data_IF_411831902431
#
_entry.id   IF_411831902431
#
_cell.length_a   1.000
_cell.length_b   1.000
_cell.length_c   1.000
_cell.angle_alpha   90.00
_cell.angle_beta   90.00
_cell.angle_gamma   90.00
#
_symmetry.space_group_name_H-M   'P 1'
#
loop_
_entity.id
_entity.type
_entity.pdbx_description
1 polymer ?
#
# COMPACT_ATOMS: atom_id res chain seq x y z
N UNK A 1 4.67 -46.03 13.77
CA UNK A 1 3.45 -45.35 13.43
C UNK A 1 4.22 -43.82 14.09
N UNK A 2 4.61 -42.75 13.69
CA UNK A 2 4.61 -41.60 14.12
C UNK A 2 3.64 -41.01 15.54
N UNK A 3 3.89 -41.23 16.44
CA UNK A 3 2.94 -40.48 17.17
C UNK A 3 2.40 -39.37 16.61
N UNK A 4 1.17 -38.99 16.63
CA UNK A 4 0.61 -37.51 16.32
C UNK A 4 0.87 -37.03 17.23
N UNK A 5 1.13 -35.74 16.79
CA UNK A 5 1.84 -34.42 18.12
C UNK A 5 0.56 -34.44 18.62
N UNK A 6 0.15 -33.97 19.89
CA UNK A 6 -0.77 -33.54 20.59
C UNK A 6 -1.02 -32.10 21.13
N UNK A 7 0.15 -31.65 20.97
CA UNK A 7 0.35 -30.01 21.41
C UNK A 7 1.56 -29.98 20.20
N UNK A 8 1.12 -28.83 19.59
CA UNK A 8 2.00 -27.98 18.83
C UNK A 8 1.91 -26.74 18.25
N UNK A 9 3.72 -25.76 18.37
CA UNK A 9 3.49 -24.52 18.26
C UNK A 9 3.91 -24.09 16.96
N UNK A 10 3.29 -24.19 16.06
CA UNK A 10 3.26 -23.49 14.50
C UNK A 10 3.88 -22.33 14.35
N UNK A 11 4.41 -22.09 12.94
CA UNK A 11 5.48 -21.27 13.29
C UNK A 11 4.33 -20.52 12.36
N UNK A 12 3.45 -19.14 13.18
CA UNK A 12 2.51 -18.37 12.29
C UNK A 12 3.24 -17.00 12.00
N UNK A 13 3.33 -16.83 11.00
CA UNK A 13 3.80 -15.32 9.97
C UNK A 13 3.11 -14.15 10.77
N UNK A 14 4.06 -13.30 10.89
CA UNK A 14 4.23 -11.79 11.29
C UNK A 14 3.21 -11.15 10.12
N UNK A 15 2.39 -10.03 10.18
CA UNK A 15 2.07 -9.23 9.16
C UNK A 15 3.17 -8.31 8.62
N UNK A 16 3.32 -8.04 7.24
CA UNK A 16 4.31 -6.92 7.00
C UNK A 16 6.06 -7.16 6.93
N UNK A 17 6.05 -8.58 7.13
CA UNK A 17 7.33 -9.42 7.12
C UNK A 17 8.20 -9.20 8.26
N UNK A 18 6.92 -8.84 9.87
CA UNK A 18 6.97 -9.09 10.87
C UNK A 18 8.06 -10.57 11.38
N UNK A 19 8.70 -9.95 12.41
CA UNK A 19 9.06 -11.34 13.08
C UNK A 19 8.15 -12.63 12.99
N UNK A 20 8.08 -14.05 13.06
CA UNK A 20 7.54 -14.70 13.02
C UNK A 20 6.89 -15.10 14.39
N UNK A 21 5.67 -16.11 15.18
CA UNK A 21 5.31 -16.26 16.34
C UNK A 21 6.60 -16.64 17.29
N UNK A 22 7.70 -17.51 16.60
CA UNK A 22 8.45 -18.31 16.99
C UNK A 22 9.87 -17.85 16.24
N UNK A 23 11.39 -17.93 16.76
CA UNK A 23 12.02 -18.04 16.07
C UNK A 23 12.79 -19.43 16.45
N UNK A 24 13.38 -20.13 15.95
CA UNK A 24 14.29 -21.64 16.65
C UNK A 24 15.58 -21.09 15.39
N UNK A 25 15.62 -20.92 14.14
CA UNK A 25 16.61 -20.56 13.29
C UNK A 25 16.61 -19.65 11.96
N UNK A 26 17.61 -19.16 11.39
CA UNK A 26 17.38 -18.56 10.14
C UNK A 26 16.32 -19.35 8.84
N UNK A 27 17.13 -20.73 9.03
CA UNK A 27 16.67 -21.66 7.78
C UNK A 27 15.01 -22.39 8.50
N UNK A 28 14.84 -22.33 9.90
CA UNK A 28 13.47 -22.82 9.88
C UNK A 28 12.30 -21.74 9.54
N UNK A 29 12.91 -20.46 10.21
CA UNK A 29 11.85 -19.59 9.95
C UNK A 29 11.98 -18.62 8.59
N UNK A 30 12.94 -19.11 7.87
CA UNK A 30 12.74 -18.52 6.36
C UNK A 30 12.26 -19.48 5.38
N UNK A 31 11.90 -20.78 5.78
CA UNK A 31 11.34 -22.05 5.42
C UNK A 31 12.41 -23.12 4.49
N UNK A 32 13.29 -22.27 4.18
CA UNK A 32 14.80 -23.58 4.10
C UNK A 32 14.73 -24.76 4.92
N UNK A 33 14.37 -24.81 6.06
CA UNK A 33 14.21 -25.84 6.39
C UNK A 33 12.98 -26.17 6.93
N UNK A 34 12.39 -27.16 6.64
CA UNK A 34 10.54 -27.71 6.93
C UNK A 34 11.04 -28.29 8.25
N UNK A 35 10.55 -28.51 9.22
CA UNK A 35 10.34 -29.76 9.98
C UNK A 35 9.93 -29.38 10.81
N UNK A 36 9.26 -30.94 12.14
CA UNK A 36 8.98 -30.98 13.18
C UNK A 36 9.90 -30.93 14.23
N UNK A 37 10.13 -30.15 15.16
CA UNK A 37 11.44 -30.13 16.26
C UNK A 37 10.54 -30.38 17.54
N UNK A 38 11.12 -31.54 18.47
CA UNK A 38 11.00 -31.49 19.67
C UNK A 38 11.31 -30.40 20.26
N UNK A 39 10.35 -29.67 21.75
CA UNK A 39 10.86 -28.43 22.28
C UNK A 39 10.54 -28.77 24.36
N UNK A 40 11.14 -28.37 24.82
CA UNK A 40 11.07 -28.72 26.03
C UNK A 40 10.42 -27.69 27.00
N UNK A 41 9.54 -26.56 26.52
CA UNK A 41 8.74 -25.81 26.97
C UNK A 41 8.27 -24.93 26.09
N UNK A 42 6.55 -25.23 26.36
CA UNK A 42 5.51 -24.23 25.23
C UNK A 42 5.64 -22.96 24.84
N UNK A 43 5.89 -22.74 23.42
CA UNK A 43 6.02 -21.11 22.66
C UNK A 43 4.39 -20.82 22.41
N UNK A 44 3.86 -19.68 22.48
CA UNK A 44 2.47 -19.36 22.37
C UNK A 44 2.61 -18.59 21.26
N UNK A 45 1.93 -18.76 19.94
CA UNK A 45 0.56 -19.49 20.43
C UNK A 45 1.04 -21.08 19.95
N UNK A 46 -0.24 -22.01 20.62
CA UNK A 46 0.00 -23.28 20.29
C UNK A 46 -1.73 -23.85 20.05
N UNK A 47 -1.33 -25.26 19.84
CA UNK A 47 -2.72 -25.63 19.00
C UNK A 47 -2.65 -27.31 19.87
N UNK A 48 -3.86 -27.91 20.13
CA UNK A 48 -4.18 -28.43 21.12
C UNK A 48 -4.92 -29.41 20.72
N UNK A 49 -4.96 -30.82 19.67
CA UNK A 49 -5.55 -31.75 19.05
C UNK A 49 -6.12 -32.73 20.20
N UNK A 50 -7.86 -31.98 20.36
CA UNK A 50 -8.98 -32.35 21.23
C UNK A 50 -9.48 -33.68 20.97
N UNK A 51 -8.79 -34.53 19.80
CA UNK A 51 -9.19 -35.57 19.03
C UNK A 51 -8.55 -36.67 19.67
N UNK A 52 -7.22 -36.46 20.51
CA UNK A 52 -6.32 -37.71 21.28
C UNK A 52 -6.69 -37.54 22.54
N UNK A 53 -7.37 -38.84 22.88
CA UNK A 53 -6.81 -39.18 24.68
C UNK A 53 -6.32 -38.67 25.28
N UNK A 54 -5.26 -38.58 24.62
CA UNK A 54 -3.93 -37.71 25.70
C UNK A 54 -3.82 -36.25 26.12
N UNK A 55 -4.95 -35.60 25.16
CA UNK A 55 -5.01 -34.53 25.33
C UNK A 55 -5.46 -33.54 26.27
N UNK A 56 -6.68 -34.72 26.81
CA UNK A 56 -7.67 -34.84 28.25
C UNK A 56 -6.60 -34.98 29.83
N UNK A 57 -5.34 -35.18 29.91
CA UNK A 57 -4.16 -34.71 30.50
C UNK A 57 -3.89 -33.82 30.87
N UNK A 58 -3.68 -32.28 29.84
CA UNK A 58 -3.33 -31.39 29.69
C UNK A 58 -4.40 -30.64 30.60
N UNK A 59 -3.09 -29.39 31.43
CA UNK A 59 -4.23 -28.71 32.22
C UNK A 59 -3.42 -27.54 32.59
N UNK A 60 -4.15 -26.02 32.40
CA UNK A 60 -3.98 -25.12 33.07
C UNK A 60 -4.27 -24.36 34.67
N UNK A 61 -4.75 -25.39 34.55
CA UNK A 61 -4.95 -25.49 36.21
C UNK A 61 -4.01 -26.06 37.21
N UNK A 62 -3.43 -25.54 38.18
CA UNK A 62 -2.58 -26.31 39.00
C UNK A 62 -3.50 -26.97 40.12
N UNK A 63 -4.49 -26.84 40.11
CA UNK A 63 -5.67 -28.17 41.01
C UNK A 63 -5.62 -29.25 40.60
N UNK A 64 -5.56 -29.54 38.80
CA UNK A 64 -5.66 -30.44 38.66
C UNK A 64 -4.34 -31.36 38.53
N UNK A 65 -3.10 -31.14 38.84
CA UNK A 65 -2.36 -31.79 39.22
C UNK A 65 -1.73 -31.87 40.54
N UNK A 66 -1.98 -33.53 41.22
CA UNK A 66 -1.19 -33.93 42.17
C UNK A 66 0.03 -33.66 42.70
N UNK A 67 0.19 -32.92 43.81
CA UNK A 67 1.65 -32.55 44.30
C UNK A 67 2.09 -31.35 43.34
N UNK A 68 1.28 -30.37 43.06
CA UNK A 68 1.68 -28.99 42.24
C UNK A 68 2.48 -28.35 43.23
N UNK A 69 4.10 -28.20 43.25
CA UNK A 69 4.32 -27.73 43.93
C UNK A 69 4.14 -25.87 44.65
N UNK A 70 3.84 -25.41 46.07
CA UNK A 70 3.23 -24.16 45.95
C UNK A 70 4.63 -23.10 45.44
N UNK A 71 5.64 -23.41 45.62
CA UNK A 71 6.97 -22.85 44.93
C UNK A 71 7.14 -22.43 43.31
N UNK A 72 6.47 -23.59 42.65
CA UNK A 72 6.31 -23.55 41.96
C UNK A 72 5.49 -21.97 40.82
N UNK A 73 5.75 -21.86 39.88
CA UNK A 73 5.09 -20.57 38.83
C UNK A 73 3.82 -20.95 38.64
N UNK A 74 2.53 -20.13 39.02
CA UNK A 74 1.01 -20.59 38.54
C UNK A 74 0.44 -20.16 37.62
N UNK A 75 2.12 -19.41 36.55
CA UNK A 75 1.36 -19.29 35.07
C UNK A 75 0.83 -20.29 34.77
N UNK A 76 -0.28 -20.06 33.88
CA UNK A 76 -1.14 -21.22 32.98
C UNK A 76 -0.05 -22.12 32.37
N UNK A 77 0.80 -21.42 31.47
CA UNK A 77 1.65 -21.98 30.52
C UNK A 77 2.99 -22.64 31.35
N UNK A 78 3.32 -22.36 32.50
CA UNK A 78 4.21 -22.91 33.45
C UNK A 78 3.66 -24.54 33.56
N UNK A 79 2.42 -24.46 34.62
CA UNK A 79 1.24 -25.31 34.84
C UNK A 79 0.80 -26.35 33.59
N UNK A 80 0.88 -25.82 32.48
CA UNK A 80 0.86 -26.77 31.31
C UNK A 80 2.14 -27.20 30.87
N UNK A 81 3.15 -26.96 30.89
CA UNK A 81 3.97 -27.40 30.54
C UNK A 81 4.60 -28.34 31.53
N UNK A 82 3.79 -28.37 32.60
CA UNK A 82 4.58 -29.45 33.41
C UNK A 82 3.07 -30.63 33.30
N UNK A 83 2.35 -30.57 33.26
CA UNK A 83 1.05 -31.10 32.85
C UNK A 83 2.07 -31.85 31.61
N UNK A 84 2.14 -31.96 30.81
CA UNK A 84 2.63 -32.12 29.34
C UNK A 84 3.43 -33.34 29.63
N UNK A 85 4.82 -32.61 31.04
CA UNK A 85 6.07 -33.30 30.75
C UNK A 85 5.65 -34.66 31.86
N UNK A 86 4.65 -34.74 32.85
CA UNK A 86 4.64 -35.45 34.04
C UNK A 86 3.65 -36.60 33.34
N UNK A 87 3.20 -36.73 32.14
CA UNK A 87 1.97 -37.46 31.37
C UNK A 87 2.84 -37.59 30.42
N UNK A 88 4.21 -37.69 29.91
CA UNK A 88 5.31 -37.69 29.18
C UNK A 88 4.56 -37.61 27.04
N UNK A 89 3.88 -36.64 27.81
CA UNK A 89 3.10 -35.92 26.27
C UNK A 89 4.53 -35.03 25.76
N UNK A 90 4.79 -35.17 24.39
CA UNK A 90 6.16 -34.72 24.10
C UNK A 90 5.35 -33.06 23.34
N UNK A 91 6.16 -32.19 23.24
CA UNK A 91 5.85 -30.75 22.73
C UNK A 91 6.64 -30.49 21.27
N UNK A 92 5.95 -30.44 20.73
CA UNK A 92 6.24 -29.80 19.33
C UNK A 92 6.80 -28.50 18.91
N UNK A 93 7.49 -27.89 17.94
CA UNK A 93 7.35 -26.26 16.70
C UNK A 93 6.67 -27.20 16.01
N UNK A 94 5.96 -26.44 14.60
CA UNK A 94 6.05 -26.96 13.45
C UNK A 94 5.85 -26.06 12.19
N UNK A 95 6.49 -26.19 11.00
CA UNK A 95 6.86 -25.23 9.99
C UNK A 95 6.14 -25.95 8.61
N UNK A 96 5.84 -27.51 8.82
CA UNK A 96 5.57 -28.25 7.66
C UNK A 96 3.79 -27.62 7.08
N UNK A 97 3.22 -27.23 7.47
CA UNK A 97 2.04 -26.12 7.02
C UNK A 97 2.09 -24.74 7.18
N UNK A 98 1.20 -23.90 6.77
CA UNK A 98 0.84 -22.51 6.80
C UNK A 98 0.02 -22.34 7.46
N UNK A 99 0.24 -22.21 8.59
CA UNK A 99 -0.87 -21.81 9.73
C UNK A 99 -1.47 -20.42 9.93
N UNK A 100 -1.06 -19.65 8.97
CA UNK A 100 -1.39 -18.23 8.67
C UNK A 100 -0.53 -17.38 9.33
N UNK A 101 -1.39 -16.08 10.05
CA UNK A 101 -0.30 -15.02 10.93
C UNK A 101 -1.36 -15.11 12.06
N UNK A 102 -0.13 -14.14 12.85
CA UNK A 102 -0.38 -14.21 14.00
C UNK A 102 0.36 -12.24 14.10
N UNK A 103 -0.33 -11.68 15.12
CA UNK A 103 -0.46 -9.76 15.11
C UNK A 103 0.15 -10.23 16.76
N UNK A 104 1.23 -9.55 17.07
CA UNK A 104 1.90 -9.03 18.49
C UNK A 104 1.10 -8.52 19.28
N UNK A 105 0.72 -9.49 20.09
CA UNK A 105 -0.01 -8.84 21.54
C UNK A 105 -0.05 -8.28 22.30
N UNK A 106 1.14 -7.64 22.02
CA UNK A 106 1.98 -6.61 22.89
C UNK A 106 1.54 -5.50 22.63
N UNK A 107 0.74 -5.46 21.53
CA UNK A 107 0.61 -4.06 21.41
C UNK A 107 -0.61 -3.46 21.60
N UNK A 108 -0.61 -2.34 22.12
CA UNK A 108 -2.45 -1.82 22.36
C UNK A 108 -3.64 -1.99 21.30
N UNK A 109 -4.20 -2.55 21.45
CA UNK A 109 -5.51 -3.03 20.61
C UNK A 109 -5.99 -1.98 19.60
N UNK A 110 -5.70 -0.67 20.09
CA UNK A 110 -6.03 0.32 19.10
C UNK A 110 -4.98 -0.11 17.61
N UNK A 111 -3.77 -0.19 17.73
CA UNK A 111 -2.75 -0.69 17.04
C UNK A 111 -2.73 -1.52 16.75
N UNK A 112 -2.74 -2.65 17.28
CA UNK A 112 -3.54 -4.04 16.61
C UNK A 112 -4.61 -4.09 15.45
N UNK A 113 -5.71 -3.16 16.03
CA UNK A 113 -7.01 -3.29 15.24
C UNK A 113 -6.40 -2.08 13.68
N UNK A 114 -5.84 -1.28 13.87
CA UNK A 114 -5.34 -0.81 12.93
C UNK A 114 -4.15 -1.19 11.82
N UNK A 115 -3.08 -2.33 12.43
CA UNK A 115 -2.32 -2.83 11.56
C UNK A 115 -3.13 -3.95 10.90
N UNK A 116 -4.28 -4.50 11.39
CA UNK A 116 -4.80 -5.59 10.99
C UNK A 116 -5.59 -5.03 9.99
N UNK A 117 -6.16 -4.08 9.87
CA UNK A 117 -7.42 -3.10 8.49
C UNK A 117 -6.16 -2.89 7.89
N UNK A 118 -4.98 -2.56 7.43
CA UNK A 118 -3.99 -2.61 6.76
C UNK A 118 -3.25 -3.96 6.08
N UNK A 119 -2.97 -4.56 6.97
CA UNK A 119 -2.76 -5.89 6.54
C UNK A 119 -3.85 -6.42 5.52
N UNK A 120 -5.25 -6.72 5.55
CA UNK A 120 -6.72 -7.27 5.01
C UNK A 120 -6.23 -6.16 3.94
N UNK A 121 -5.96 -5.55 4.09
CA UNK A 121 -5.81 -3.91 3.06
C UNK A 121 -5.24 -4.59 1.85
N UNK A 122 -3.76 -5.01 2.34
CA UNK A 122 -2.95 -5.15 2.06
C UNK A 122 -3.48 -6.53 0.79
N UNK A 123 -3.79 -7.97 2.08
CA UNK A 123 -4.25 -9.15 1.09
C UNK A 123 -5.49 -8.74 0.18
N UNK A 124 -6.08 -7.76 0.03
CA UNK A 124 -6.84 -7.79 -1.01
C UNK A 124 -6.67 -7.15 -1.84
N UNK A 125 -5.13 -6.38 -2.43
CA UNK A 125 -4.83 -5.98 -3.20
C UNK A 125 -3.84 -7.74 -3.70
N UNK A 126 -3.28 -8.10 -2.92
CA UNK A 126 -2.28 -9.64 -3.61
C UNK A 126 -3.19 -10.27 -3.95
N UNK A 127 -4.81 -10.76 -3.66
CA UNK A 127 -4.96 -12.07 -3.61
C UNK A 127 -6.95 -11.72 -3.69
N UNK A 128 -7.10 -10.51 -3.88
CA UNK A 128 -8.52 -10.30 -4.29
C UNK A 128 -9.47 -9.96 -3.00
N UNK A 129 -10.90 -9.77 -3.30
CA UNK A 129 -11.94 -9.08 -2.33
C UNK A 129 -12.25 -9.75 -0.99
N UNK A 130 -11.88 -11.18 -1.09
CA UNK A 130 -12.28 -11.93 0.39
C UNK A 130 -10.98 -12.89 0.06
N UNK A 131 -9.82 -12.13 0.78
CA UNK A 131 -8.76 -13.21 1.67
C UNK A 131 -8.87 -13.64 2.41
N UNK A 132 -9.76 -13.08 3.67
CA UNK A 132 -10.16 -13.68 4.77
C UNK A 132 -11.76 -14.06 5.01
N UNK A 133 -11.67 -15.34 5.22
CA UNK A 133 -13.41 -15.63 5.19
C UNK A 133 -13.52 -15.31 6.53
N UNK A 134 -14.35 -14.25 6.80
CA UNK A 134 -14.98 -13.57 8.21
C UNK A 134 -15.90 -14.66 9.25
N UNK A 135 -15.94 -14.77 10.52
CA UNK A 135 -16.94 -15.46 11.23
C UNK A 135 -18.16 -15.16 10.72
N UNK A 136 -19.53 -16.15 10.54
CA UNK A 136 -20.72 -15.90 10.18
C UNK A 136 -21.59 -14.97 11.69
N UNK A 137 -20.67 -14.85 12.46
CA UNK A 137 -20.74 -15.17 14.57
C UNK A 137 -20.85 -13.32 14.61
N UNK A 138 -19.98 -13.00 14.29
CA UNK A 138 -19.34 -12.27 14.53
C UNK A 138 -19.13 -11.05 13.41
N UNK A 139 -20.11 -9.86 12.96
CA UNK A 139 -20.11 -9.10 11.60
C UNK A 139 -18.44 -8.68 11.80
N UNK A 140 -17.82 -8.26 10.87
CA UNK A 140 -16.94 -7.04 10.86
C UNK A 140 -17.54 -5.68 11.08
N UNK A 141 -16.45 -5.25 11.74
CA UNK A 141 -17.09 -3.73 12.00
C UNK A 141 -15.58 -2.77 11.59
N UNK A 142 -16.20 -1.37 10.76
CA UNK A 142 -15.67 -0.93 9.83
C UNK A 142 -15.22 0.20 10.52
N UNK A 143 -14.00 1.35 10.43
CA UNK A 143 -13.93 2.61 10.72
C UNK A 143 -15.13 3.77 10.12
N UNK A 144 -15.79 4.47 10.49
CA UNK A 144 -16.41 5.83 9.88
C UNK A 144 -15.82 6.45 8.68
N UNK A 145 -16.97 5.97 7.69
CA UNK A 145 -16.32 6.98 6.08
C UNK A 145 -15.86 8.35 6.74
N UNK A 146 -14.65 8.95 6.32
CA UNK A 146 -14.12 10.32 6.79
C UNK A 146 -13.42 10.53 5.05
N UNK A 147 -13.96 12.23 4.90
CA UNK A 147 -12.72 13.00 4.25
C UNK A 147 -11.76 13.64 4.93
N UNK A 148 -11.31 13.21 5.73
CA UNK A 148 -10.26 14.21 6.73
C UNK A 148 -10.58 15.07 6.59
N UNK A 149 -11.44 16.15 5.88
CA UNK A 149 -11.28 17.73 6.23
C UNK A 149 -11.37 18.28 4.80
N UNK A 150 -10.95 17.33 4.02
CA UNK A 150 -10.59 17.95 2.61
C UNK A 150 -12.46 17.83 1.84
N UNK A 151 -12.35 18.35 1.06
CA UNK A 151 -14.43 18.94 0.28
C UNK A 151 -14.26 17.60 -0.47
N UNK A 152 -13.44 16.49 -1.25
CA UNK A 152 -13.78 15.65 -1.94
C UNK A 152 -12.35 14.61 -2.04
N UNK A 153 -12.90 13.19 -2.28
CA UNK A 153 -11.67 12.35 -2.66
C UNK A 153 -11.92 11.54 -3.89
N UNK A 154 -11.54 11.72 -4.63
CA UNK A 154 -11.72 11.22 -6.13
C UNK A 154 -10.69 9.82 -6.30
N UNK A 155 -11.36 8.99 -6.77
CA UNK A 155 -11.08 7.84 -6.70
C UNK A 155 -10.82 7.55 -8.72
N UNK A 156 -10.05 7.73 -9.45
CA UNK A 156 -10.00 7.56 -10.90
C UNK A 156 -9.75 5.75 -11.30
N UNK A 157 -10.72 5.66 -11.74
CA UNK A 157 -10.47 4.46 -12.50
C UNK A 157 -11.28 4.28 -14.25
N UNK A 158 -10.57 3.38 -14.51
CA UNK A 158 -11.44 2.95 -15.65
C UNK A 158 -12.41 1.76 -15.75
N UNK A 159 -13.40 2.38 -16.55
CA UNK A 159 -14.64 1.32 -16.64
C UNK A 159 -15.03 0.07 -17.01
N UNK A 160 -13.35 -0.38 -18.04
CA UNK A 160 -13.11 -1.31 -18.23
C UNK A 160 -12.31 -2.38 -16.77
N UNK A 161 -11.84 -2.05 -16.18
CA UNK A 161 -11.17 -2.31 -15.01
C UNK A 161 -11.83 -2.24 -13.42
N UNK A 162 -12.98 -3.52 -13.85
CA UNK A 162 -13.97 -3.39 -12.39
C UNK A 162 -13.58 -4.09 -11.41
N UNK A 163 -12.67 -5.08 -11.12
CA UNK A 163 -11.70 -5.55 -10.59
C UNK A 163 -11.09 -4.86 -9.65
N UNK A 164 -9.95 -3.74 -10.47
CA UNK A 164 -9.18 -3.09 -9.42
C UNK A 164 -10.26 -2.06 -8.86
N UNK A 165 -11.43 -1.69 -9.34
CA UNK A 165 -12.25 -1.00 -8.59
C UNK A 165 -12.80 -1.67 -7.44
N UNK A 166 -13.46 -2.86 -7.66
CA UNK A 166 -13.69 -3.51 -6.61
C UNK A 166 -12.68 -3.66 -5.73
N UNK A 167 -11.76 -4.33 -5.96
CA UNK A 167 -10.50 -4.01 -4.75
C UNK A 167 -10.05 -3.29 -3.64
N UNK A 168 -10.50 -1.62 -4.86
CA UNK A 168 -10.34 -0.08 -4.22
C UNK A 168 -11.69 0.38 -2.93
N UNK A 169 -12.57 -0.57 -3.54
CA UNK A 169 -13.68 -0.59 -2.57
C UNK A 169 -13.52 -1.09 -1.63
N UNK A 170 -13.50 -2.30 -1.59
CA UNK A 170 -13.32 -2.72 0.08
C UNK A 170 -11.93 -2.47 0.77
N UNK A 171 -10.89 -1.70 0.07
CA UNK A 171 -9.68 -0.87 0.45
C UNK A 171 -9.88 0.27 1.27
N UNK A 172 -10.76 1.14 0.86
CA UNK A 172 -11.49 2.60 1.29
C UNK A 172 -12.35 2.41 1.99
N UNK A 173 -12.99 1.30 2.19
CA UNK A 173 -13.81 0.64 3.34
C UNK A 173 -13.60 0.46 4.68
N UNK A 174 -12.37 -0.51 4.34
CA UNK A 174 -11.44 -1.31 5.79
C UNK A 174 -10.74 0.24 6.41
N UNK A 175 -10.39 0.93 5.39
CA UNK A 175 -9.55 2.40 5.71
C UNK A 175 -10.34 3.20 6.41
N UNK A 176 -12.09 3.20 6.19
CA UNK A 176 -12.95 4.50 6.19
C UNK A 176 -12.36 5.54 5.82
N UNK A 177 -12.33 5.48 4.25
CA UNK A 177 -12.02 6.43 3.02
C UNK A 177 -13.10 7.10 2.88
N UNK A 178 -13.86 8.01 2.32
CA UNK A 178 -14.91 8.45 1.89
C UNK A 178 -14.76 8.88 0.83
N UNK A 179 -15.21 8.03 -0.64
CA UNK A 179 -14.79 9.24 -1.89
C UNK A 179 -15.67 8.82 -3.36
N UNK A 180 -15.62 9.70 -4.12
CA UNK A 180 -15.99 9.43 -5.31
C UNK A 180 -15.32 8.91 -6.11
N UNK A 181 -15.96 7.74 -6.92
CA UNK A 181 -15.99 7.34 -8.33
C UNK A 181 -15.50 8.82 -9.49
N UNK A 182 -14.34 8.87 -10.08
CA UNK A 182 -14.36 9.16 -11.09
C UNK A 182 -13.76 8.23 -12.44
N UNK A 183 -15.06 8.35 -12.73
CA UNK A 183 -15.01 7.90 -14.81
C UNK A 183 -13.89 8.28 -15.34
N UNK A 184 -12.71 7.41 -15.67
CA UNK A 184 -11.05 7.98 -16.23
C UNK A 184 -11.49 7.54 -17.87
N UNK A 185 -10.97 8.95 -18.52
CA UNK A 185 -10.65 9.07 -19.97
C UNK A 185 -10.20 7.56 -20.41
N UNK A 186 -10.95 6.72 -21.29
CA UNK A 186 -10.43 5.56 -22.00
C UNK A 186 -9.52 6.06 -23.30
N UNK A 187 -8.01 6.04 -22.83
CA UNK A 187 -7.40 5.72 -23.88
C UNK A 187 -7.56 5.03 -25.41
N UNK A 188 -8.51 4.09 -25.04
CA UNK A 188 -8.64 3.32 -26.75
C UNK A 188 -9.57 3.74 -27.14
N UNK A 189 -10.86 4.65 -26.68
CA UNK A 189 -11.95 5.42 -27.10
C UNK A 189 -11.60 6.91 -27.37
N UNK A 190 -10.40 7.75 -27.41
CA UNK A 190 -9.90 8.83 -27.51
C UNK A 190 -10.73 9.24 -28.90
N UNK A 191 -10.71 9.19 -29.56
CA UNK A 191 -11.06 9.63 -31.19
C UNK A 191 -12.51 9.92 -30.76
N UNK A 192 -13.33 9.07 -29.96
CA UNK A 192 -14.76 9.51 -30.01
C UNK A 192 -14.84 10.86 -29.09
N UNK A 193 -13.47 11.56 -28.32
CA UNK A 193 -13.90 12.34 -27.00
C UNK A 193 -13.42 13.69 -27.95
N UNK A 194 -14.42 14.81 -27.79
CA UNK A 194 -14.15 15.79 -27.81
C UNK A 194 -13.46 17.12 -27.70
N UNK A 195 -12.76 16.62 -26.61
CA UNK A 195 -11.24 17.46 -26.29
C UNK A 195 -10.15 16.83 -27.03
N UNK A 196 -10.35 15.14 -27.23
CA UNK A 196 -9.04 15.37 -28.42
C UNK A 196 -8.87 15.81 -29.54
N UNK A 197 -10.18 16.46 -30.21
CA UNK A 197 -9.07 17.86 -31.35
C UNK A 197 -8.67 19.12 -30.88
N UNK A 198 -8.98 19.57 -29.68
CA UNK A 198 -7.94 20.19 -29.18
C UNK A 198 -6.74 20.05 -28.49
N UNK A 199 -6.35 19.07 -29.11
CA UNK A 199 -4.52 18.26 -28.43
C UNK A 199 -3.75 18.53 -29.11
N UNK A 200 -2.66 19.05 -28.81
CA UNK A 200 -1.36 19.43 -29.85
C UNK A 200 -0.12 18.88 -28.85
N UNK A 201 0.39 17.93 -29.02
CA UNK A 201 1.38 17.57 -28.61
C UNK A 201 2.68 18.30 -28.65
N UNK A 202 3.57 18.78 -27.70
CA UNK A 202 4.81 19.58 -27.80
C UNK A 202 5.83 19.22 -28.42
N UNK A 203 6.14 19.67 -29.68
CA UNK A 203 7.01 19.35 -30.73
C UNK A 203 8.36 18.75 -30.02
N UNK A 204 9.11 17.74 -30.74
CA UNK A 204 10.31 16.82 -30.43
C UNK A 204 9.85 16.60 -28.90
N UNK A 205 8.82 16.08 -28.51
CA UNK A 205 8.78 15.50 -27.25
C UNK A 205 9.29 14.04 -27.11
N UNK A 206 9.95 13.25 -26.99
CA UNK A 206 10.09 11.73 -27.08
C UNK A 206 9.76 11.17 -25.79
N UNK A 207 9.27 10.06 -25.51
CA UNK A 207 9.60 9.06 -24.40
C UNK A 207 10.68 8.82 -23.96
N UNK A 208 11.24 9.41 -23.03
CA UNK A 208 12.59 9.02 -22.13
C UNK A 208 12.71 7.59 -22.15
N UNK A 209 11.88 6.82 -21.90
CA UNK A 209 11.89 5.16 -21.96
C UNK A 209 12.04 4.36 -23.03
N UNK A 210 11.08 4.72 -24.17
CA UNK A 210 10.83 4.01 -25.59
C UNK A 210 11.38 4.85 -26.21
N UNK A 211 11.79 5.98 -26.32
CA UNK A 211 12.56 6.87 -27.28
C UNK A 211 11.69 6.86 -28.75
N UNK A 212 10.23 7.10 -28.40
CA UNK A 212 9.28 6.99 -29.41
C UNK A 212 8.46 8.43 -29.40
N UNK A 213 7.94 9.02 -30.21
CA UNK A 213 7.59 10.42 -30.59
C UNK A 213 6.20 9.76 -29.82
N UNK A 214 5.41 10.79 -29.40
CA UNK A 214 4.07 10.67 -28.46
C UNK A 214 2.75 10.08 -29.43
N UNK A 215 3.12 10.95 -30.67
CA UNK A 215 1.97 10.95 -31.86
C UNK A 215 2.22 9.29 -32.36
N UNK A 216 3.12 8.10 -32.16
CA UNK A 216 2.50 6.82 -32.88
C UNK A 216 2.55 5.78 -31.75
N UNK A 217 1.33 5.42 -32.37
CA UNK A 217 0.81 4.22 -31.67
C UNK A 217 -0.08 4.16 -30.07
N UNK A 218 -0.51 3.17 -29.62
CA UNK A 218 -1.82 2.67 -28.66
C UNK A 218 -0.77 3.45 -27.34
N UNK A 219 0.09 3.12 -26.87
CA UNK A 219 0.63 4.04 -25.55
C UNK A 219 0.74 5.51 -25.81
N UNK A 220 0.75 5.74 -27.01
CA UNK A 220 0.58 7.92 -26.83
C UNK A 220 -1.14 8.26 -26.54
N UNK A 221 -2.10 7.15 -26.81
CA UNK A 221 -3.26 7.13 -26.40
C UNK A 221 -3.98 7.22 -25.07
N UNK A 222 -3.20 5.87 -24.32
CA UNK A 222 -3.27 5.51 -23.03
C UNK A 222 -2.58 7.25 -21.93
N UNK A 223 -1.58 7.46 -22.33
CA UNK A 223 -1.03 8.83 -21.41
C UNK A 223 -2.15 10.00 -22.22
N UNK A 224 -2.69 9.90 -23.14
CA UNK A 224 -3.31 11.11 -23.25
C UNK A 224 -4.78 10.49 -22.63
N UNK A 225 -5.05 9.45 -22.46
CA UNK A 225 -6.39 9.22 -21.31
C UNK A 225 -6.06 9.34 -19.47
N UNK A 226 -4.98 9.25 -19.62
CA UNK A 226 -4.64 9.64 -18.41
C UNK A 226 -4.57 10.65 -17.58
N UNK A 227 -3.91 12.03 -18.87
CA UNK A 227 -3.62 12.96 -18.55
C UNK A 227 -5.28 13.54 -18.84
N UNK A 228 -5.89 13.40 -19.43
CA UNK A 228 -7.42 13.85 -19.55
C UNK A 228 -8.09 13.79 -18.40
N UNK A 229 -8.04 12.45 -17.70
CA UNK A 229 -8.79 12.27 -16.68
C UNK A 229 -8.31 13.17 -15.25
N UNK A 230 -7.41 13.31 -14.57
CA UNK A 230 -6.48 14.46 -14.22
C UNK A 230 -6.62 15.89 -14.90
N UNK A 231 -7.02 16.47 -16.10
CA UNK A 231 -7.24 17.45 -16.48
C UNK A 231 -8.61 17.97 -15.83
N UNK A 232 -9.93 17.21 -16.41
CA UNK A 232 -11.48 16.90 -15.90
C UNK A 232 -11.22 17.13 -14.62
N UNK A 233 -10.62 16.13 -13.84
CA UNK A 233 -10.55 16.63 -12.12
C UNK A 233 -10.51 18.25 -12.07
N UNK A 234 -9.48 18.67 -12.34
CA UNK A 234 -8.80 19.92 -12.35
C UNK A 234 -10.24 20.96 -12.52
N UNK A 235 -10.55 20.81 -13.73
CA UNK A 235 -11.83 21.66 -14.35
C UNK A 235 -12.75 21.59 -13.28
N UNK A 236 -13.16 20.34 -12.56
CA UNK A 236 -14.46 19.53 -11.93
C UNK A 236 -13.86 20.47 -10.07
N UNK A 237 -13.04 20.77 -9.78
CA UNK A 237 -12.32 21.26 -8.66
C UNK A 237 -12.97 23.01 -8.99
N UNK A 238 -12.74 23.78 -9.96
CA UNK A 238 -12.96 24.97 -10.36
C UNK A 238 -14.81 25.20 -10.38
N UNK A 239 -14.90 24.45 -11.09
CA UNK A 239 -16.17 24.58 -11.62
C UNK A 239 -17.57 24.25 -10.36
N UNK A 240 -16.94 23.67 -9.39
CA UNK A 240 -17.50 23.61 -8.49
C UNK A 240 -16.81 24.24 -7.14
N UNK A 241 -15.59 24.66 -7.30
CA UNK A 241 -15.37 26.05 -6.13
C UNK A 241 -14.78 25.01 -5.03
N UNK A 242 -14.45 23.92 -5.41
CA UNK A 242 -13.51 22.82 -4.01
C UNK A 242 -12.49 23.28 -3.44
N UNK A 243 -12.19 23.63 -2.30
CA UNK A 243 -10.91 24.41 -2.07
C UNK A 243 -9.76 23.25 -2.25
N UNK A 244 -9.97 22.44 -1.52
CA UNK A 244 -8.79 20.83 -1.20
C UNK A 244 -9.44 19.99 -1.73
N UNK A 245 -8.90 19.00 -2.19
CA UNK A 245 -9.13 17.63 -2.88
C UNK A 245 -8.34 16.84 -2.71
N UNK A 246 -8.50 15.34 -2.49
CA UNK A 246 -7.20 14.51 -2.91
C UNK A 246 -7.67 13.39 -3.92
N UNK A 247 -6.62 13.34 -5.09
CA UNK A 247 -6.98 12.58 -6.01
C UNK A 247 -6.27 10.96 -5.56
N UNK A 248 -6.72 9.76 -5.92
CA UNK A 248 -5.93 8.70 -5.95
C UNK A 248 -6.18 7.77 -7.15
N UNK A 249 -5.27 7.12 -7.86
CA UNK A 249 -5.31 6.40 -8.57
C UNK A 249 -5.64 4.49 -8.22
N UNK A 250 -6.41 3.40 -8.61
CA UNK A 250 -7.16 2.61 -8.48
C UNK A 250 -6.16 1.17 -8.18
N UNK A 251 -5.22 1.37 -8.99
CA UNK A 251 -3.90 0.60 -8.60
C UNK A 251 -2.64 0.56 -8.10
N UNK A 252 -3.31 1.26 -6.74
CA UNK A 252 -2.29 1.59 -5.67
C UNK A 252 -2.35 0.66 -4.09
N UNK A 253 -1.51 0.96 -3.14
CA UNK A 253 -1.32 0.17 -1.91
C UNK A 253 -1.50 1.35 -1.02
N UNK A 254 -2.01 0.87 0.31
CA UNK A 254 -2.08 2.05 1.43
C UNK A 254 -1.08 1.70 2.25
N UNK A 255 0.17 2.16 2.52
CA UNK A 255 1.23 1.73 3.96
C UNK A 255 0.47 2.24 5.22
N UNK A 256 0.77 1.13 6.02
CA UNK A 256 0.54 1.10 7.78
C UNK A 256 0.64 3.18 8.00
N UNK A 257 -0.39 3.17 8.65
CA UNK A 257 -1.07 4.98 9.02
C UNK A 257 -1.17 5.75 7.86
N UNK A 258 -1.21 5.29 6.69
CA UNK A 258 -1.75 6.57 5.93
C UNK A 258 -3.07 7.09 6.06
N UNK A 259 -4.33 6.64 7.00
CA UNK A 259 -4.77 7.92 7.30
C UNK A 259 -4.99 8.70 8.94
N UNK A 260 -3.76 8.34 8.88
CA UNK A 260 -3.80 9.51 10.68
C UNK A 260 -2.39 9.98 10.02
N UNK A 261 -1.15 9.61 8.99
CA UNK A 261 -0.37 11.29 8.67
C UNK A 261 -1.52 11.87 7.89
N UNK A 262 -2.55 11.08 6.75
CA UNK A 262 -3.17 11.86 6.11
C UNK A 262 -3.74 13.28 6.86
N UNK A 263 -3.90 12.75 8.52
CA UNK A 263 -4.90 13.80 9.24
C UNK A 263 -4.09 14.57 9.79
N UNK A 264 -2.93 14.00 9.66
CA UNK A 264 -1.84 15.05 10.62
C UNK A 264 -1.34 16.01 9.33
N UNK A 265 -0.91 15.83 8.11
CA UNK A 265 -0.47 16.81 7.48
C UNK A 265 -1.67 17.70 7.03
N UNK A 266 -2.96 17.47 7.15
CA UNK A 266 -4.28 18.51 7.01
C UNK A 266 -4.09 18.97 8.18
N UNK A 267 -4.34 19.03 9.25
CA UNK A 267 -3.62 19.80 10.64
C UNK A 267 -3.15 20.65 10.46
N UNK A 268 -1.61 19.76 10.36
CA UNK A 268 -0.03 21.33 10.20
C UNK A 268 -0.14 21.92 9.33
N UNK A 269 -1.23 21.85 8.23
CA UNK A 269 -1.34 23.01 6.96
C UNK A 269 -2.65 23.60 7.35
N UNK A 270 -3.27 23.70 7.79
CA UNK A 270 -4.25 24.57 8.63
C UNK A 270 -3.92 25.40 10.18
N UNK A 271 -2.92 24.61 10.87
CA UNK A 271 -2.59 25.11 11.79
C UNK A 271 -1.23 26.10 11.22
N UNK A 272 -0.63 25.51 10.28
CA UNK A 272 0.63 26.91 9.73
C UNK A 272 0.28 27.86 9.28
N UNK A 273 -0.93 27.61 8.48
CA UNK A 273 -1.51 28.71 7.12
C UNK A 273 -0.74 28.64 6.24
N UNK A 274 0.29 27.70 5.91
CA UNK A 274 1.47 27.09 4.69
C UNK A 274 0.80 27.41 3.23
N UNK A 275 1.31 28.24 2.76
CA UNK A 275 0.76 28.45 1.40
C UNK A 275 1.45 27.04 0.59
N UNK A 276 0.66 26.38 -0.01
CA UNK A 276 0.77 25.38 -1.17
C UNK A 276 -0.06 25.21 -2.55
N UNK A 277 0.31 24.50 -3.31
CA UNK A 277 -0.75 24.27 -4.45
C UNK A 277 -1.18 22.31 -4.59
N UNK A 278 0.27 21.81 -4.46
CA UNK A 278 -0.04 20.11 -4.54
C UNK A 278 0.96 19.69 -4.03
N UNK A 279 0.92 18.54 -3.13
CA UNK A 279 1.04 17.53 -2.18
C UNK A 279 1.27 16.17 -2.71
N UNK A 280 1.99 15.50 -3.15
CA UNK A 280 2.26 14.33 -3.30
C UNK A 280 1.71 13.29 -2.11
N UNK A 281 1.11 12.31 -2.35
CA UNK A 281 0.54 11.23 -1.72
C UNK A 281 1.26 9.74 -1.64
N UNK A 282 1.50 10.13 -3.32
CA UNK A 282 2.49 8.44 -3.45
C UNK A 282 3.07 9.16 -4.56
N UNK A 283 4.55 8.83 -5.05
CA UNK A 283 5.22 9.10 -5.85
C UNK A 283 6.43 8.20 -6.31
N UNK A 284 7.04 7.94 -7.41
CA UNK A 284 8.69 8.05 -6.95
C UNK A 284 9.45 8.98 -7.31
N UNK A 285 10.06 8.84 -6.68
CA UNK A 285 11.29 9.95 -6.30
C UNK A 285 12.65 9.28 -6.99
N UNK A 286 13.28 10.36 -8.14
CA UNK A 286 13.92 10.14 -9.10
C UNK A 286 15.31 10.99 -8.48
N UNK A 287 16.92 9.83 -8.72
CA UNK A 287 17.97 10.03 -8.12
C UNK A 287 18.84 11.76 -8.64
N UNK A 288 19.38 12.75 -7.49
CA UNK A 288 19.68 13.62 -7.51
C UNK A 288 19.17 14.85 -7.43
N UNK A 289 17.94 14.91 -6.55
CA UNK A 289 17.29 15.64 -6.19
C UNK A 289 17.19 16.22 -4.77
N UNK A 290 17.46 17.02 -4.32
CA UNK A 290 17.52 17.15 -2.57
C UNK A 290 16.26 17.78 -2.30
N UNK A 291 15.97 17.12 -1.26
CA UNK A 291 14.34 17.01 -0.55
C UNK A 291 14.70 17.17 0.89
N UNK A 292 14.06 18.66 1.07
CA UNK A 292 13.99 19.04 3.00
C UNK A 292 13.26 19.15 3.51
N UNK A 293 12.69 18.37 4.79
CA UNK A 293 11.72 18.66 5.60
C UNK A 293 10.91 19.88 5.61
N UNK A 294 9.27 20.42 5.80
CA UNK A 294 9.41 21.53 6.32
C UNK A 294 9.02 22.04 7.54
N UNK A 295 9.87 23.03 8.19
CA UNK A 295 9.91 22.97 9.58
C UNK A 295 8.25 23.49 9.85
N UNK A 296 7.88 22.70 10.93
CA UNK A 296 6.73 22.78 11.75
C UNK A 296 5.54 21.72 11.62
N UNK A 297 5.67 21.30 10.28
CA UNK A 297 5.05 19.94 10.03
C UNK A 297 5.46 18.28 10.22
N UNK A 298 4.63 17.33 10.40
CA UNK A 298 5.13 16.48 10.82
C UNK A 298 5.54 15.10 9.73
N UNK A 299 4.90 15.80 8.74
CA UNK A 299 4.87 14.44 7.29
C UNK A 299 5.11 14.94 5.71
N UNK A 300 5.46 16.38 5.88
CA UNK A 300 6.03 17.19 4.81
C UNK A 300 7.32 17.27 4.52
N UNK A 301 7.69 17.45 2.80
CA UNK A 301 9.19 17.52 2.65
C UNK A 301 8.52 18.55 1.43
N UNK A 302 9.42 19.06 1.33
CA UNK A 302 10.34 19.48 -0.64
C UNK A 302 10.16 18.89 -0.78
N UNK A 303 9.34 19.07 -2.39
CA UNK A 303 9.95 17.74 -3.70
C UNK A 303 10.69 17.85 -5.13
N UNK A 304 11.36 17.18 -4.95
CA UNK A 304 12.71 17.09 -6.38
C UNK A 304 11.32 16.63 -7.68
N UNK A 305 12.02 16.52 -8.86
CA UNK A 305 11.60 15.49 -9.21
C UNK A 305 11.34 14.23 -9.55
N UNK A 306 9.93 13.98 -9.84
CA UNK A 306 9.14 12.88 -10.01
C UNK A 306 8.75 12.35 -10.38
N UNK A 307 8.44 10.94 -10.68
CA UNK A 307 7.04 10.32 -12.07
C UNK A 307 5.88 9.60 -10.66
N UNK A 308 5.23 9.23 -11.19
CA UNK A 308 3.67 8.46 -10.49
C UNK A 308 3.15 9.72 -10.02
N UNK A 309 2.07 9.83 -10.83
CA UNK A 309 0.89 10.33 -9.85
C UNK A 309 -0.38 9.48 -9.22
N UNK A 310 0.42 8.61 -8.37
CA UNK A 310 -0.83 7.42 -7.78
C UNK A 310 -1.43 8.23 -7.05
N UNK A 311 -1.50 9.40 -6.16
CA UNK A 311 -2.50 10.42 -5.43
C UNK A 311 -1.83 11.53 -5.08
N UNK A 312 -2.69 12.50 -4.59
CA UNK A 312 -2.23 13.76 -4.72
C UNK A 312 -3.23 14.52 -3.69
N UNK A 313 -2.74 15.51 -2.95
CA UNK A 313 -3.94 16.65 -2.77
C UNK A 313 -3.65 17.74 -3.34
N UNK A 314 -4.63 18.16 -4.18
CA UNK A 314 -4.69 19.75 -5.04
C UNK A 314 -5.76 20.78 -4.34
N UNK A 315 -5.28 21.83 -4.22
CA UNK A 315 -6.12 22.72 -3.57
C UNK A 315 -6.65 23.54 -5.24
N UNK A 316 -7.33 24.71 -4.42
CA UNK A 316 -8.11 25.61 -5.82
C UNK A 316 -7.26 25.98 -6.62
N UNK A 317 -6.30 26.74 -6.14
CA UNK A 317 -5.02 27.44 -6.60
C UNK A 317 -4.33 27.18 -7.86
N UNK A 318 -4.30 25.45 -6.85
CA UNK A 318 -3.50 24.59 -7.57
C UNK A 318 -4.02 24.17 -8.71
N UNK A 319 -5.31 23.74 -9.27
CA UNK A 319 -5.79 23.18 -10.36
C UNK A 319 -6.32 24.69 -10.82
N UNK A 320 -6.15 25.95 -11.00
CA UNK A 320 -6.12 27.31 -11.13
C UNK A 320 -4.95 26.97 -12.66
N UNK A 321 -3.57 27.22 -11.46
CA UNK A 321 -2.31 27.11 -11.97
C UNK A 321 -2.37 26.22 -13.24
N UNK A 322 -2.43 24.76 -13.20
CA UNK A 322 -1.85 23.26 -13.40
C UNK A 322 -2.79 24.05 -14.85
N UNK A 323 -4.54 24.01 -14.83
CA UNK A 323 -5.47 24.56 -16.50
C UNK A 323 -4.52 25.80 -17.05
N UNK A 324 -3.95 27.04 -16.22
CA UNK A 324 -3.42 28.04 -16.87
C UNK A 324 -2.17 27.40 -17.72
N UNK A 325 -1.53 26.28 -17.50
CA UNK A 325 -0.72 26.21 -18.10
C UNK A 325 -0.72 25.97 -19.68
N UNK A 326 -2.22 25.90 -19.96
CA UNK A 326 -2.80 25.56 -21.18
C UNK A 326 -2.62 24.01 -21.61
N UNK A 327 -2.05 22.96 -20.62
CA UNK A 327 -1.41 21.91 -21.06
C UNK A 327 -1.92 20.98 -22.15
N UNK A 328 -3.45 21.11 -22.66
CA UNK A 328 -3.40 20.49 -24.25
C UNK A 328 -2.83 20.84 -25.28
N UNK A 329 -3.04 22.49 -25.40
CA UNK A 329 -2.06 23.07 -26.88
C UNK A 329 -0.53 22.32 -26.72
N UNK A 330 0.13 21.64 -25.49
CA UNK A 330 1.42 21.34 -25.75
C UNK A 330 1.69 20.00 -24.87
N UNK A 331 0.97 19.14 -25.01
CA UNK A 331 0.27 17.73 -23.98
C UNK A 331 1.69 17.33 -24.25
N UNK A 332 1.78 17.13 -22.93
CA UNK A 332 3.02 15.65 -22.06
C UNK A 332 2.29 14.86 -21.05
N UNK A 333 3.22 13.78 -20.84
CA UNK A 333 2.19 12.83 -19.84
C UNK A 333 2.16 13.96 -18.71
N UNK A 334 1.34 13.98 -17.74
CA UNK A 334 0.84 14.13 -16.97
C UNK A 334 2.03 14.31 -15.67
N UNK A 335 2.98 13.18 -15.69
CA UNK A 335 3.90 12.66 -14.65
C UNK A 335 5.04 13.68 -15.18
N UNK A 336 5.11 14.37 -16.68
CA UNK A 336 6.19 15.67 -16.36
C UNK A 336 5.79 16.74 -16.81
N UNK A 337 4.28 16.90 -16.96
CA UNK A 337 3.85 18.00 -17.02
C UNK A 337 3.76 18.83 -15.58
N UNK A 338 3.36 18.12 -14.76
CA UNK A 338 3.39 18.80 -13.39
C UNK A 338 4.78 18.95 -12.79
N UNK A 339 5.52 18.41 -12.86
CA UNK A 339 6.95 18.58 -12.16
C UNK A 339 7.72 20.02 -13.32
N UNK A 340 7.32 20.14 -14.59
CA UNK A 340 7.48 21.50 -14.90
C UNK A 340 6.60 21.99 -14.28
N UNK A 341 5.67 22.33 -13.81
CA UNK A 341 4.97 23.29 -13.73
C UNK A 341 5.16 23.54 -11.95
N UNK A 342 6.07 23.13 -11.04
CA UNK A 342 6.78 23.63 -9.89
C UNK A 342 8.10 24.10 -10.06
N UNK A 343 8.62 23.42 -11.63
CA UNK A 343 10.17 24.26 -11.79
C UNK A 343 11.08 23.22 -11.43
N UNK A 344 10.53 22.24 -11.54
CA UNK A 344 11.80 21.12 -10.77
C UNK A 344 12.38 19.76 -11.95
N UNK A 345 11.61 20.02 -13.33
CA UNK A 345 11.79 19.07 -14.29
C UNK A 345 13.19 19.30 -14.91
N UNK A 346 13.60 18.34 -14.97
CA UNK A 346 15.33 18.79 -15.76
C UNK A 346 15.76 18.67 -16.93
N UNK A 347 14.41 18.62 -17.84
CA UNK A 347 14.43 18.89 -19.52
C UNK A 347 14.38 20.45 -19.71
N UNK A 348 15.09 21.31 -19.58
CA UNK A 348 15.19 22.69 -20.09
C UNK A 348 14.32 23.12 -21.25
N UNK A 349 14.42 22.49 -22.35
CA UNK A 349 13.46 22.88 -23.47
C UNK A 349 11.96 22.08 -23.12
N UNK A 350 11.40 21.55 -22.61
CA UNK A 350 10.03 21.33 -22.63
C UNK A 350 10.07 22.14 -20.95
N UNK A 351 10.69 22.69 -20.04
CA UNK A 351 10.40 24.03 -19.46
C UNK A 351 10.24 25.34 -20.13
N UNK A 352 10.95 25.55 -20.35
CA UNK A 352 10.79 26.52 -21.91
C UNK A 352 9.80 26.92 -22.31
N UNK A 353 8.76 26.05 -22.69
CA UNK A 353 7.82 25.78 -23.08
C UNK A 353 6.23 25.91 -21.99
N UNK A 354 6.74 25.82 -20.84
CA UNK A 354 5.70 26.67 -20.06
C UNK A 354 6.57 27.41 -19.01
N UNK A 355 6.59 29.27 -19.23
CA UNK A 355 7.27 29.93 -19.21
C UNK A 355 6.51 30.70 -17.32
N UNK A 356 5.17 29.91 -17.05
CA UNK A 356 4.68 30.28 -15.98
C UNK A 356 4.99 29.10 -14.91
N UNK A 357 5.89 28.80 -14.04
CA UNK A 357 5.73 27.34 -13.11
C UNK A 357 6.15 27.45 -11.71
N UNK A 358 4.96 28.36 -10.98
CA UNK A 358 4.45 29.05 -9.93
C UNK A 358 3.67 28.01 -9.00
N UNK A 359 3.70 26.13 -9.55
CA UNK A 359 2.93 25.65 -8.57
C UNK A 359 4.11 25.30 -7.16
N UNK A 360 3.55 25.53 -6.02
CA UNK A 360 3.90 25.62 -4.96
C UNK A 360 3.27 23.79 -4.48
N UNK A 361 4.76 23.24 -5.05
CA UNK A 361 4.54 21.60 -4.77
C UNK A 361 5.29 21.26 -3.49
N UNK A 362 4.97 20.24 -2.61
CA UNK A 362 6.13 19.29 -1.97
C UNK A 362 5.54 18.17 -2.04
N UNK A 363 5.48 17.33 -1.10
CA UNK A 363 5.29 16.12 -0.97
C UNK A 363 5.23 15.51 0.57
N UNK A 364 4.37 14.17 0.66
CA UNK A 364 4.45 13.83 2.09
C UNK A 364 5.75 13.03 2.44
N UNK A 365 6.40 13.01 3.66
CA UNK A 365 7.43 12.26 3.86
C UNK A 365 7.02 11.30 5.14
N UNK A 366 7.23 10.03 5.24
CA UNK A 366 7.20 8.77 4.12
C UNK A 366 5.83 9.04 3.05
N UNK A 367 6.06 9.01 2.51
CA UNK A 367 4.65 8.92 1.52
C UNK A 367 3.47 7.85 2.40
N UNK A 368 1.89 7.94 1.57
CA UNK A 368 1.24 6.82 2.65
C UNK A 368 0.76 6.07 1.14
N UNK A 369 0.92 6.21 -0.08
CA UNK A 369 0.11 4.98 -1.13
C UNK A 369 1.70 5.05 -1.92
N UNK A 370 1.63 3.70 -2.32
CA UNK A 370 2.74 2.88 -3.50
C UNK A 370 1.95 2.21 -4.48
N UNK A 371 2.81 1.68 -5.53
CA UNK A 371 1.65 1.09 -6.29
C UNK A 371 1.40 0.12 -6.25
N UNK A 372 0.44 -0.75 -6.47
CA UNK A 372 -0.17 -1.86 -6.12
C UNK A 372 0.87 -3.15 -6.26
N UNK A 373 1.40 -3.10 -7.83
CA UNK A 373 2.96 -3.75 -8.04
C UNK A 373 3.72 -2.60 -8.67
N UNK A 374 5.52 -2.78 -8.21
CA UNK A 374 6.48 -2.40 -9.34
C UNK A 374 6.65 -2.88 -10.26
N UNK A 375 7.40 -1.83 -11.15
CA UNK A 375 7.52 -2.54 -12.87
C UNK A 375 8.19 -3.45 -12.58
N UNK A 376 9.03 -4.17 -11.81
CA UNK A 376 9.84 -5.39 -11.91
C UNK A 376 8.97 -6.96 -11.14
N UNK A 377 8.23 -6.31 -10.43
CA UNK A 377 7.45 -7.54 -9.70
C UNK A 377 6.50 -7.96 -11.29
N UNK A 378 6.55 -9.80 -10.76
CA UNK A 378 5.39 -10.54 -11.38
C UNK A 378 4.03 -9.90 -11.71
N UNK A 379 3.35 -10.15 -12.74
CA UNK A 379 1.76 -9.50 -12.28
C UNK A 379 1.74 -8.14 -12.87
N UNK A 380 2.70 -7.22 -12.50
CA UNK A 380 2.70 -6.02 -12.95
C UNK A 380 2.24 -5.64 -14.22
N UNK A 381 0.68 -4.80 -14.13
CA UNK A 381 -0.30 -4.55 -15.60
C UNK A 381 -0.16 -2.74 -15.59
N UNK A 382 0.21 -2.07 -16.15
CA UNK A 382 0.33 -0.71 -16.72
C UNK A 382 -0.62 -0.50 -17.68
N UNK A 383 -1.55 -0.03 -17.07
CA UNK A 383 -2.72 0.67 -18.75
C UNK A 383 -2.13 1.57 -19.66
N UNK A 384 -0.41 2.63 -18.84
CA UNK A 384 0.02 3.69 -20.01
C UNK A 384 1.08 3.00 -19.85
N UNK A 385 1.71 2.44 -19.82
CA UNK A 385 3.15 1.40 -19.96
C UNK A 385 3.01 0.29 -20.47
N UNK A 386 1.71 -0.36 -21.42
CA UNK A 386 1.44 -1.52 -21.82
C UNK A 386 2.72 -2.54 -22.27
N UNK A 387 3.22 -3.57 -21.86
CA UNK A 387 3.60 -4.58 -21.54
C UNK A 387 4.29 -5.02 -20.99
N UNK A 388 3.50 -6.50 -21.22
CA UNK A 388 3.49 -7.66 -20.07
C UNK A 388 5.25 -7.59 -20.12
N UNK A 389 6.12 -7.12 -19.09
CA UNK A 389 7.57 -7.76 -18.76
C UNK A 389 7.45 -9.48 -18.69
N UNK A 390 7.56 -9.97 -20.01
CA UNK A 390 8.15 -11.68 -19.73
C UNK A 390 9.62 -11.42 -19.24
N UNK A 391 9.24 -12.18 -17.93
CA UNK A 391 10.64 -12.05 -16.79
C UNK A 391 11.78 -12.98 -17.74
N UNK A 392 12.70 -12.83 -18.58
CA UNK A 392 13.41 -13.33 -19.28
C UNK A 392 14.69 -13.32 -18.39
N UNK A 393 14.62 -14.40 -17.72
CA UNK A 393 16.15 -14.68 -16.38
C UNK A 393 17.58 -14.38 -17.08
N UNK A 394 17.85 -13.78 -16.66
CA UNK A 394 19.53 -13.75 -16.76
C UNK A 394 20.15 -14.02 -15.54
N UNK A 395 20.52 -15.48 -15.83
CA UNK A 395 20.98 -16.38 -14.85
C UNK A 395 22.68 -15.69 -16.02
N UNK A 396 23.44 -15.70 -14.96
CA UNK A 396 25.21 -15.46 -14.70
C UNK A 396 25.43 -14.40 -14.80
N UNK A 397 26.23 -13.41 -14.04
CA UNK A 397 27.67 -13.63 -13.64
C UNK A 397 28.02 -12.57 -12.91
N UNK A 398 28.80 -12.59 -11.75
CA UNK A 398 30.16 -11.89 -11.16
C UNK A 398 29.41 -10.84 -10.14
N UNK A 399 29.76 -11.58 -8.42
CA UNK A 399 31.24 -10.75 -8.39
C UNK A 399 31.62 -9.54 -8.75
N UNK A 400 31.04 -8.93 -7.49
CA UNK A 400 32.14 -8.82 -6.72
C UNK A 400 31.67 -7.01 -6.03
N UNK A 401 31.71 -7.06 -4.71
CA UNK A 401 32.02 -5.90 -3.86
C UNK A 401 31.57 -4.58 -4.01
N UNK A 402 30.40 -4.40 -3.12
CA UNK A 402 31.03 -3.07 -2.35
C UNK A 402 28.75 -3.28 -1.71
#
# INVERSE_FOLDING_TARGET
MKKKAVVISPLFHGPFDLSPSIYISEEYNSGKEIATLQINSIIEPFLIDLSQLDSSYLTFSPDNLAFYPESHSSTPLDVFSLSASRMNIPLFVNNELFYGYVMDWLQPLNIRRKLLLYFLADLIVDYGTVPIITSHILEPQYPKPSLFGVDKIYLINLERRSERLQKMKEILKLLGIEYTIWKATDGSNLLSEDLYKNISFLPGYEDPYYKRPMKTGEVGFYFIGCFLSHYRIWRDIIENSLKRVIVFEDDLRFLTNATDQLTEVLEDLDNSKMYWNFIYLGRKRLENTDEYWVPGHRHLSTVGYSYWTLGYLLNFDGAKKLLNGRPLQRLLPVDEYIPIMFDKHPNETWKNTFPIRNLAAYTMYPTIVVPERYTNEEGYISDTEASEIEIIGFVNSGKDEL
#
